data_IF_494735348970
#
_entry.id   IF_494735348970
#
_cell.length_a   1.000
_cell.length_b   1.000
_cell.length_c   1.000
_cell.angle_alpha   90.00
_cell.angle_beta   90.00
_cell.angle_gamma   90.00
#
_symmetry.space_group_name_H-M   'P 1'
#
loop_
_entity.id
_entity.type
_entity.pdbx_description
1 polymer ?
#
# COMPACT_ATOMS: atom_id res chain seq x y z
N UNK A 1 -9.40 10.25 -11.27
CA UNK A 1 -8.34 10.13 -10.73
C UNK A 1 -6.79 8.83 -10.71
N UNK A 2 -5.68 9.16 -11.05
CA UNK A 2 -4.81 8.17 -10.60
C UNK A 2 -5.11 7.17 -11.60
N UNK A 3 -5.15 7.36 -13.19
CA UNK A 3 -6.03 6.22 -13.76
C UNK A 3 -4.62 5.97 -14.56
N UNK A 4 -3.42 6.73 -14.68
CA UNK A 4 -2.08 5.72 -14.61
C UNK A 4 -1.34 4.82 -13.66
N UNK A 5 -1.63 5.29 -12.42
CA UNK A 5 -1.16 4.80 -11.86
C UNK A 5 -2.24 3.43 -11.51
N UNK A 6 -3.50 3.18 -11.52
CA UNK A 6 -4.61 2.07 -11.64
C UNK A 6 -4.43 1.28 -12.33
N UNK A 7 -4.11 1.59 -13.56
CA UNK A 7 -3.33 1.11 -14.98
C UNK A 7 -2.29 0.12 -14.58
N UNK A 8 -1.45 0.58 -14.05
CA UNK A 8 0.51 0.89 -13.62
C UNK A 8 -0.38 -1.06 -13.05
N UNK A 9 -0.79 -0.62 -11.39
CA UNK A 9 -1.16 -1.99 -10.29
C UNK A 9 -1.91 -2.84 -10.98
N UNK A 10 -2.85 -2.47 -11.89
CA UNK A 10 -3.59 -3.60 -12.59
C UNK A 10 -3.02 -4.11 -13.23
N UNK A 11 -2.40 -3.67 -14.29
CA UNK A 11 -0.99 -4.37 -15.18
C UNK A 11 -0.54 -5.19 -14.22
N UNK A 12 0.22 -5.18 -13.66
CA UNK A 12 1.29 -5.75 -12.43
C UNK A 12 0.50 -7.07 -11.57
N UNK A 13 -0.55 -6.38 -11.48
CA UNK A 13 -1.14 -7.92 -10.40
C UNK A 13 -1.54 -8.48 -11.74
N UNK A 14 -2.22 -8.60 -12.56
CA UNK A 14 -2.31 -9.35 -13.75
C UNK A 14 -3.65 -10.20 -13.35
N UNK A 15 -3.48 -11.92 -13.06
CA UNK A 15 -4.26 -12.50 -12.42
C UNK A 15 -4.28 -13.18 -11.25
N UNK A 16 -3.34 -12.61 -10.54
CA UNK A 16 -2.67 -13.06 -9.33
C UNK A 16 -3.64 -12.18 -8.48
N UNK A 17 -5.02 -13.09 -7.49
CA UNK A 17 -5.85 -12.83 -6.42
C UNK A 17 -4.98 -11.95 -5.51
N UNK A 18 -3.66 -12.39 -5.05
CA UNK A 18 -2.92 -11.57 -3.92
C UNK A 18 -2.77 -9.93 -4.56
N UNK A 19 -2.26 -10.00 -5.30
CA UNK A 19 -1.64 -9.00 -6.05
C UNK A 19 -2.96 -7.78 -6.52
N UNK A 20 -3.83 -8.63 -6.80
CA UNK A 20 -5.17 -7.72 -7.20
C UNK A 20 -5.55 -7.39 -6.09
N UNK A 21 -5.67 -7.79 -4.53
CA UNK A 21 -6.20 -7.32 -3.64
C UNK A 21 -5.13 -6.07 -3.36
N UNK A 22 -3.65 -6.33 -3.44
CA UNK A 22 -3.22 -5.24 -2.99
C UNK A 22 -3.01 -4.23 -3.67
N UNK A 23 -3.30 -4.01 -5.04
CA UNK A 23 -3.58 -3.22 -6.06
C UNK A 23 -4.61 -2.43 -5.69
N UNK A 24 -5.69 -3.05 -5.44
CA UNK A 24 -7.03 -2.36 -4.56
C UNK A 24 -6.87 -1.42 -3.41
N UNK A 25 -6.15 -2.17 -2.40
CA UNK A 25 -5.86 -1.54 -1.57
C UNK A 25 -4.95 -0.30 -1.26
N UNK A 26 -3.55 -0.29 -2.11
CA UNK A 26 -3.31 0.88 -2.94
C UNK A 26 -4.17 1.76 -3.36
N UNK A 27 -4.11 1.45 -4.48
CA UNK A 27 -5.61 2.70 -5.63
C UNK A 27 -6.42 3.32 -4.06
N UNK A 28 -6.79 2.24 -3.03
CA UNK A 28 -8.21 3.10 -2.18
C UNK A 28 -6.93 4.25 -0.96
N UNK A 29 -5.76 3.54 -0.85
CA UNK A 29 -4.98 4.75 0.00
C UNK A 29 -4.70 5.92 -1.07
N UNK A 30 -4.46 5.61 -2.38
CA UNK A 30 -3.67 6.60 -2.80
C UNK A 30 -5.11 7.90 -2.83
N UNK A 31 -6.44 7.48 -2.77
CA UNK A 31 -7.47 8.19 -3.42
C UNK A 31 -8.01 8.73 -1.78
N UNK A 32 -7.71 7.86 -0.79
CA UNK A 32 -8.20 9.09 0.69
C UNK A 32 -6.93 10.28 0.86
N UNK A 33 -5.34 9.51 0.48
CA UNK A 33 -4.80 10.61 1.00
C UNK A 33 -4.80 11.78 -0.34
N UNK A 34 -4.85 11.29 -1.08
CA UNK A 34 -4.58 12.18 -2.65
C UNK A 34 -3.25 12.27 -3.30
N UNK A 35 -2.59 11.08 -2.70
CA UNK A 35 -1.03 11.45 -3.10
C UNK A 35 -0.67 9.49 -3.78
N UNK A 36 0.07 9.51 -4.75
CA UNK A 36 0.13 8.68 -5.60
C UNK A 36 2.14 7.59 -4.82
N UNK A 37 2.43 9.24 -4.34
CA UNK A 37 4.34 8.64 -4.24
C UNK A 37 4.90 8.09 -4.75
N UNK A 38 5.11 6.98 -4.76
CA UNK A 38 6.04 6.72 -5.91
C UNK A 38 5.89 5.36 -6.51
N UNK A 39 4.36 5.35 -6.99
CA UNK A 39 3.62 4.05 -7.67
C UNK A 39 4.20 3.99 -9.20
N UNK A 40 4.07 4.90 -9.58
CA UNK A 40 4.47 4.89 -11.19
C UNK A 40 6.41 4.47 -11.17
N UNK A 41 6.84 4.89 -10.05
CA UNK A 41 8.39 4.20 -10.53
C UNK A 41 8.50 3.28 -10.62
N UNK A 42 9.56 3.02 -11.59
CA UNK A 42 9.75 1.43 -12.29
C UNK A 42 10.44 0.37 -11.00
N UNK A 43 11.12 0.76 -10.26
CA UNK A 43 11.62 -0.03 -9.60
C UNK A 43 11.02 -0.53 -8.51
N UNK A 44 9.43 0.19 -8.19
CA UNK A 44 8.11 0.12 -7.50
C UNK A 44 7.04 -0.68 -7.72
N UNK A 45 7.45 -2.45 -7.51
CA UNK A 45 6.45 -3.33 -8.35
C UNK A 45 5.31 -3.84 -7.06
N UNK A 46 4.25 -4.34 -7.86
CA UNK A 46 3.36 -5.30 -6.70
C UNK A 46 4.57 -6.63 -6.28
N UNK A 47 4.86 -6.78 -7.01
CA UNK A 47 5.82 -8.42 -7.13
C UNK A 47 6.63 -8.27 -5.94
N UNK A 48 7.60 -6.96 -5.78
CA UNK A 48 8.45 -6.42 -4.49
C UNK A 48 7.89 -6.32 -3.27
N UNK A 49 6.60 -5.44 -3.29
CA UNK A 49 6.20 -5.10 -2.46
C UNK A 49 5.30 -6.70 -1.51
N UNK A 50 5.03 -7.35 -2.66
CA UNK A 50 4.67 -8.89 -2.29
C UNK A 50 5.64 -9.34 -1.33
N UNK A 51 7.02 -9.40 -1.54
CA UNK A 51 8.41 -9.72 -1.02
C UNK A 51 8.25 -9.63 0.32
N UNK A 52 8.35 -8.31 0.44
CA UNK A 52 7.93 -7.36 1.86
C UNK A 52 6.91 -7.93 2.56
N UNK A 53 5.87 -8.08 2.38
CA UNK A 53 4.47 -8.74 2.73
C UNK A 53 5.08 -10.40 3.28
N UNK A 54 5.54 -11.01 2.39
CA UNK A 54 5.90 -12.23 3.05
C UNK A 54 7.08 -12.40 3.87
N UNK A 55 7.97 -11.38 3.55
CA UNK A 55 9.46 -11.32 5.00
C UNK A 55 8.26 -11.09 6.48
N UNK A 56 7.00 -10.12 6.45
CA UNK A 56 6.81 -9.54 7.44
C UNK A 56 6.00 -10.55 8.24
N UNK A 57 5.37 -10.99 6.95
CA UNK A 57 4.74 -12.54 8.08
C UNK A 57 5.15 -13.56 8.02
N UNK A 58 6.49 -14.00 7.53
CA UNK A 58 7.40 -15.19 8.08
C UNK A 58 7.79 -14.78 9.94
N UNK A 59 8.33 -13.58 10.04
CA UNK A 59 9.21 -12.59 11.03
C UNK A 59 7.98 -12.61 12.33
N UNK A 60 6.63 -12.24 11.67
CA UNK A 60 5.24 -11.90 12.57
C UNK A 60 4.82 -13.35 12.87
N UNK A 61 5.39 -14.62 12.60
CA UNK A 61 4.57 -15.88 12.58
C UNK A 61 3.97 -16.47 13.69
N UNK A 62 2.63 -16.33 13.98
CA UNK A 62 2.28 -17.14 15.39
C UNK A 62 1.68 -18.59 15.59
N UNK A 63 2.17 -19.22 15.81
CA UNK A 63 2.22 -20.26 15.91
C UNK A 63 2.03 -21.11 14.30
N UNK A 64 0.85 -21.49 14.17
CA UNK A 64 1.54 -22.51 12.16
C UNK A 64 0.63 -20.88 11.42
N UNK A 65 0.40 -19.99 12.06
CA UNK A 65 -0.04 -19.30 11.07
C UNK A 65 0.49 -17.38 11.10
N UNK A 66 0.63 -17.16 9.58
CA UNK A 66 1.11 -15.66 9.41
C UNK A 66 0.36 -14.48 8.89
N UNK A 67 -0.08 -14.17 9.81
CA UNK A 67 -1.31 -12.79 9.54
C UNK A 67 -0.83 -11.39 9.46
N UNK A 68 -1.03 -10.68 8.58
CA UNK A 68 -1.21 -9.13 8.52
C UNK A 68 -2.20 -8.69 8.72
N UNK A 69 -2.97 -7.79 9.69
CA UNK A 69 -3.56 -7.09 9.29
C UNK A 69 -4.00 -6.18 8.78
N UNK A 70 -5.05 -5.43 8.77
CA UNK A 70 -5.31 -4.54 7.26
C UNK A 70 -4.60 -3.34 7.70
N UNK A 71 -4.79 -2.68 8.61
CA UNK A 71 -3.38 -1.76 9.64
C UNK A 71 -2.18 -1.32 8.99
N UNK A 72 -1.97 -3.15 9.58
CA UNK A 72 -0.71 -3.13 9.21
C UNK A 72 -0.18 -3.28 7.90
N UNK A 73 -1.13 -3.76 6.81
CA UNK A 73 -0.59 -3.79 5.49
C UNK A 73 -0.88 -2.07 5.01
N UNK A 74 -1.84 -1.36 5.33
CA UNK A 74 -1.84 -0.16 4.74
C UNK A 74 -0.64 0.71 4.66
N UNK A 75 -0.47 0.25 6.47
CA UNK A 75 1.17 1.35 6.69
C UNK A 75 2.52 0.61 5.28
N UNK A 76 2.51 -0.88 5.63
CA UNK A 76 3.48 -1.23 4.43
C UNK A 76 3.70 -0.63 3.36
N UNK A 77 2.49 -0.57 2.91
CA UNK A 77 1.82 -0.08 1.34
C UNK A 77 2.16 1.50 1.21
N UNK A 78 2.04 2.31 2.26
CA UNK A 78 2.37 3.79 2.41
C UNK A 78 3.81 3.71 2.74
N UNK A 79 4.58 2.80 3.07
CA UNK A 79 6.17 3.37 3.51
C UNK A 79 6.40 2.97 2.36
N UNK A 80 5.96 1.80 1.51
CA UNK A 80 6.83 1.11 0.62
C UNK A 80 6.84 2.19 -1.00
N UNK A 81 5.62 2.80 -0.78
CA UNK A 81 5.35 3.59 -1.99
C UNK A 81 5.47 4.77 -2.15
N UNK A 82 5.78 5.25 -0.65
CA UNK A 82 6.00 6.80 0.29
C UNK A 82 5.02 7.78 0.15
N UNK A 83 3.40 7.09 -0.08
CA UNK A 83 2.57 7.50 -0.23
C UNK A 83 2.09 8.52 1.00
N UNK A 84 2.22 9.99 1.20
CA UNK A 84 2.18 11.07 2.20
C UNK A 84 1.79 11.82 2.45
N UNK A 85 0.25 11.90 1.33
CA UNK A 85 -0.48 12.74 1.33
C UNK A 85 -1.70 12.47 2.56
N UNK A 86 -1.90 13.75 3.17
CA UNK A 86 -2.94 14.04 3.89
C UNK A 86 -4.11 13.43 3.97
N UNK A 87 -4.88 12.28 4.89
CA UNK A 87 -6.04 11.55 4.97
C UNK A 87 -7.11 13.13 4.77
N UNK A 88 -8.44 12.43 4.40
CA UNK A 88 -9.03 13.58 3.82
C UNK A 88 -9.98 14.40 5.49
N UNK A 89 -10.15 13.31 6.14
CA UNK A 89 -10.34 13.57 7.32
C UNK A 89 -9.71 14.74 8.25
N UNK A 90 -8.54 15.08 7.95
CA UNK A 90 -7.52 15.57 8.61
C UNK A 90 -7.10 16.51 9.61
N UNK A 91 -7.31 16.22 10.68
CA UNK A 91 -6.91 15.75 11.89
C UNK A 91 -5.76 16.51 11.93
N UNK A 92 -5.57 16.98 12.74
CA UNK A 92 -4.96 17.32 12.56
C UNK A 92 -4.34 17.85 12.94
N UNK A 93 -3.74 17.58 13.29
CA UNK A 93 -3.01 17.32 13.74
C UNK A 93 -2.61 18.22 14.61
N UNK A 94 -3.44 19.14 14.54
CA UNK A 94 -2.75 19.56 14.76
C UNK A 94 -1.61 20.25 15.74
N UNK A 95 -1.54 19.71 15.96
CA UNK A 95 -0.35 19.86 16.36
C UNK A 95 0.02 20.01 15.73
N UNK A 96 0.13 19.62 15.21
CA UNK A 96 0.74 20.20 14.65
C UNK A 96 0.71 21.23 14.64
N UNK A 97 -0.35 21.69 14.53
CA UNK A 97 -0.12 22.74 14.96
C UNK A 97 0.41 23.38 15.79
N UNK A 98 0.86 22.82 15.96
CA UNK A 98 0.56 23.73 17.16
C UNK A 98 1.54 23.87 17.10
#
# INVERSE_FOLDING_TARGET
MFDLEKEKLNREAGEDRFLQMMARQTIEIMEERGSAGLVMEEDRTLADLKKIFDKFASEHKQGKQAVIMPDEAAEMIIDYYEIHGRKASGHLDIMDLL
#
